data_IF_227845555454
#
_entry.id   IF_227845555454
#
_cell.length_a   1.000
_cell.length_b   1.000
_cell.length_c   1.000
_cell.angle_alpha   90.00
_cell.angle_beta   90.00
_cell.angle_gamma   90.00
#
_symmetry.space_group_name_H-M   'P 1'
#
loop_
_entity.id
_entity.type
_entity.pdbx_description
1 polymer ?
#
# COMPACT_ATOMS: atom_id res chain seq x y z
N UNK A 1 -9.72 2.94 14.94
CA UNK A 1 -8.58 2.74 16.13
C UNK A 1 -7.16 3.00 14.76
N UNK A 2 -5.84 3.54 15.50
CA UNK A 2 -4.77 3.67 15.32
C UNK A 2 -4.33 3.21 15.81
N UNK A 3 -3.29 2.22 15.40
CA UNK A 3 -2.26 1.55 16.11
C UNK A 3 -0.76 2.03 16.56
N UNK A 4 -0.43 2.08 17.22
CA UNK A 4 0.81 2.81 17.96
C UNK A 4 2.23 1.99 18.07
N UNK A 5 1.69 0.70 18.71
CA UNK A 5 3.21 -0.31 19.00
C UNK A 5 2.35 -1.38 19.17
N UNK A 6 2.99 -2.51 19.07
CA UNK A 6 3.07 -3.72 19.05
C UNK A 6 3.81 -4.67 20.44
N UNK A 7 3.47 -5.85 20.93
CA UNK A 7 4.45 -6.49 21.47
C UNK A 7 4.77 -8.01 21.21
N UNK A 8 4.90 -7.94 19.75
CA UNK A 8 4.93 -9.17 19.13
C UNK A 8 6.94 -9.01 19.53
N UNK A 9 7.62 -10.30 19.40
CA UNK A 9 8.85 -10.58 19.80
C UNK A 9 10.07 -9.94 18.51
N UNK A 10 10.81 -9.49 18.31
CA UNK A 10 11.77 -9.38 17.06
C UNK A 10 13.08 -9.51 17.46
N UNK A 11 13.79 -10.18 16.82
CA UNK A 11 15.21 -11.13 17.04
C UNK A 11 16.32 -10.23 15.97
N UNK A 12 15.95 -9.86 14.88
CA UNK A 12 16.61 -9.06 13.98
C UNK A 12 16.71 -8.24 13.51
N UNK A 13 17.54 -7.22 13.48
CA UNK A 13 17.68 -6.10 12.76
C UNK A 13 16.81 -6.08 11.55
N UNK A 14 15.98 -4.81 11.38
CA UNK A 14 14.84 -5.04 9.69
C UNK A 14 15.13 -4.18 9.02
N UNK A 15 16.60 -4.31 8.54
CA UNK A 15 17.23 -3.87 7.33
C UNK A 15 16.19 -3.36 6.03
N UNK A 16 15.27 -4.13 6.09
CA UNK A 16 14.37 -4.21 4.57
C UNK A 16 13.60 -2.70 4.94
N UNK A 17 13.11 -3.39 6.01
CA UNK A 17 12.22 -2.26 6.68
C UNK A 17 12.68 -1.04 6.36
N UNK A 18 13.72 -0.85 7.06
CA UNK A 18 14.35 0.23 7.21
C UNK A 18 14.62 1.20 5.65
N UNK A 19 15.29 0.43 4.62
CA UNK A 19 15.37 0.48 3.24
C UNK A 19 14.07 1.31 3.14
N UNK A 20 13.15 0.40 3.22
CA UNK A 20 11.45 0.73 2.76
C UNK A 20 11.19 2.19 2.95
N UNK A 21 11.72 2.26 4.53
CA UNK A 21 11.11 3.83 4.98
C UNK A 21 11.60 4.91 4.61
N UNK A 22 13.40 4.93 4.38
CA UNK A 22 14.09 5.57 3.65
C UNK A 22 13.69 5.74 2.23
N UNK A 23 14.17 4.65 1.67
CA UNK A 23 12.98 4.81 0.25
C UNK A 23 11.90 5.99 -0.07
N UNK A 24 10.73 5.41 0.69
CA UNK A 24 9.76 5.78 0.31
C UNK A 24 9.22 7.43 0.78
N UNK A 25 9.94 7.62 2.12
CA UNK A 25 10.10 9.43 2.56
C UNK A 25 11.36 10.03 1.72
N UNK A 26 12.66 9.49 0.81
CA UNK A 26 12.83 10.18 0.08
C UNK A 26 12.64 10.28 -1.27
N UNK A 27 11.72 9.39 -1.71
CA UNK A 27 10.57 9.97 -2.89
C UNK A 27 9.53 11.20 -3.01
N UNK A 28 9.23 10.93 -1.76
CA UNK A 28 8.16 11.73 -0.98
C UNK A 28 8.79 13.39 -0.89
N UNK A 29 10.04 13.01 -0.61
CA UNK A 29 10.86 14.76 -0.31
C UNK A 29 11.01 15.22 -1.85
N UNK A 30 11.36 14.07 -2.63
CA UNK A 30 11.70 14.85 -4.35
C UNK A 30 10.41 14.82 -4.54
N UNK A 31 9.14 14.50 -4.83
CA UNK A 31 7.87 15.23 -5.22
C UNK A 31 7.48 16.30 -4.85
N UNK A 32 7.65 16.65 -3.21
CA UNK A 32 7.09 17.85 -2.32
C UNK A 32 8.41 18.93 -2.82
N UNK A 33 9.45 18.39 -2.83
CA UNK A 33 10.67 19.40 -4.00
C UNK A 33 9.95 20.41 -4.80
N UNK A 34 9.85 18.68 -5.80
CA UNK A 34 9.03 19.55 -7.43
C UNK A 34 7.68 20.09 -7.13
N UNK A 35 7.09 20.13 -6.52
CA UNK A 35 5.65 20.93 -6.33
C UNK A 35 6.59 22.41 -5.38
N UNK A 36 7.35 22.04 -4.90
CA UNK A 36 7.70 23.81 -4.08
C UNK A 36 8.46 24.43 -5.34
N UNK A 37 9.34 23.81 -5.99
CA UNK A 37 10.42 24.55 -6.74
C UNK A 37 10.05 24.83 -8.43
N UNK A 38 8.48 24.09 -8.89
CA UNK A 38 8.16 23.94 -10.13
C UNK A 38 7.36 24.12 -10.17
N UNK A 39 6.13 23.86 -9.03
CA UNK A 39 4.95 24.10 -9.07
C UNK A 39 3.77 22.74 -9.19
N UNK A 40 2.50 22.87 -8.74
CA UNK A 40 1.66 21.41 -8.37
C UNK A 40 1.52 21.00 -9.98
N UNK A 41 1.61 21.73 -11.31
CA UNK A 41 1.99 21.03 -12.68
C UNK A 41 3.14 20.09 -12.88
N UNK A 42 3.78 20.20 -12.20
CA UNK A 42 5.06 19.76 -12.19
C UNK A 42 4.80 17.91 -11.54
N UNK A 43 4.47 18.15 -10.30
CA UNK A 43 3.90 17.46 -9.65
C UNK A 43 2.80 16.17 -9.89
N UNK A 44 1.96 16.93 -10.47
CA UNK A 44 0.91 16.07 -11.17
C UNK A 44 1.05 15.18 -12.54
N UNK A 45 2.20 16.12 -13.39
CA UNK A 45 2.71 15.26 -14.22
C UNK A 45 4.05 13.94 -13.84
N UNK A 46 4.46 13.98 -13.28
CA UNK A 46 5.28 13.18 -12.63
C UNK A 46 4.47 11.83 -11.56
N UNK A 47 3.50 12.38 -11.03
CA UNK A 47 2.28 11.31 -10.68
C UNK A 47 1.77 10.64 -11.46
N UNK A 48 0.65 11.23 -12.33
CA UNK A 48 0.46 10.93 -13.49
C UNK A 48 1.55 10.03 -14.66
N UNK A 49 2.74 10.10 -14.95
CA UNK A 49 3.88 9.18 -15.20
C UNK A 49 3.89 7.68 -14.33
N UNK A 50 4.33 8.00 -13.06
CA UNK A 50 4.62 7.02 -12.46
C UNK A 50 3.69 6.46 -11.63
N UNK A 51 2.63 6.77 -11.25
CA UNK A 51 1.31 6.21 -10.56
C UNK A 51 0.90 5.63 -11.35
N UNK A 52 -0.36 4.28 -10.71
CA UNK A 52 -1.04 3.44 -11.44
C UNK A 52 -2.10 3.85 -12.09
N UNK A 53 -2.71 4.16 -13.37
CA UNK A 53 -3.71 4.70 -13.70
C UNK A 53 -4.46 3.58 -14.96
N UNK A 54 -5.51 3.06 -14.13
CA UNK A 54 -6.41 1.97 -14.07
C UNK A 54 -6.82 2.01 -15.65
N UNK A 55 -7.42 2.93 -16.33
CA UNK A 55 -7.66 2.89 -18.03
C UNK A 55 -6.71 2.89 -18.75
N UNK A 56 -5.11 3.61 -18.16
CA UNK A 56 -4.11 3.38 -19.10
C UNK A 56 -3.58 1.76 -19.49
N UNK A 57 -3.79 0.93 -18.42
CA UNK A 57 -3.41 -0.39 -18.76
C UNK A 57 -4.43 -1.13 -19.15
N UNK A 58 -6.16 -0.55 -18.90
CA UNK A 58 -7.13 -1.26 -20.10
C UNK A 58 -6.65 -0.36 -21.31
N UNK A 59 -6.56 0.57 -21.91
CA UNK A 59 -5.82 1.09 -23.18
C UNK A 59 -4.96 -0.12 -23.82
N UNK A 60 -3.72 0.12 -23.01
CA UNK A 60 -3.09 -0.84 -23.28
C UNK A 60 -2.88 -2.47 -23.85
N UNK A 61 -3.82 -2.89 -22.93
CA UNK A 61 -4.37 -4.25 -23.36
C UNK A 61 -5.04 -4.47 -24.38
N UNK A 62 -5.65 -3.10 -24.74
CA UNK A 62 -7.00 -3.64 -26.12
C UNK A 62 -5.96 -2.98 -27.43
N UNK A 63 -4.67 -2.75 -27.01
CA UNK A 63 -3.99 -2.93 -28.07
C UNK A 63 -3.61 -1.14 -28.41
N UNK A 64 -3.60 -0.28 -27.67
CA UNK A 64 -3.50 0.85 -27.40
C UNK A 64 -4.25 2.11 -28.59
N UNK A 65 -5.58 1.52 -28.55
CA UNK A 65 -6.63 1.90 -28.84
C UNK A 65 -7.43 3.04 -27.85
N UNK A 66 -7.13 4.65 -28.17
CA UNK A 66 -7.20 5.47 -27.07
C UNK A 66 -8.54 5.62 -27.26
N UNK A 67 -9.87 5.63 -26.53
CA UNK A 67 -11.26 6.43 -26.72
C UNK A 67 -11.34 7.70 -26.72
N UNK A 68 -11.82 8.57 -27.69
CA UNK A 68 -11.49 10.11 -27.69
C UNK A 68 -11.80 11.28 -25.97
N UNK A 69 -13.34 10.11 -25.86
CA UNK A 69 -13.20 10.86 -24.39
C UNK A 69 -11.92 10.94 -23.04
N UNK A 70 -11.42 9.68 -23.49
CA UNK A 70 -10.16 9.51 -22.37
C UNK A 70 -8.74 10.18 -22.97
N UNK A 71 -8.63 10.51 -24.13
CA UNK A 71 -7.17 11.40 -24.52
C UNK A 71 -7.60 12.93 -24.10
N UNK A 72 -8.54 13.95 -24.11
CA UNK A 72 -8.54 15.02 -22.99
C UNK A 72 -8.60 14.58 -21.47
N UNK A 73 -9.32 13.56 -20.95
CA UNK A 73 -9.25 13.60 -19.01
C UNK A 73 -7.39 12.80 -19.03
N UNK A 74 -7.12 12.01 -19.63
CA UNK A 74 -5.47 11.62 -19.38
C UNK A 74 -4.26 12.66 -20.21
N UNK A 75 -4.71 13.09 -20.99
CA UNK A 75 -3.83 14.00 -21.30
C UNK A 75 -2.83 13.29 -22.74
N UNK A 76 -2.53 13.92 -23.68
CA UNK A 76 -1.75 12.89 -24.70
C UNK A 76 -0.15 12.55 -24.49
N UNK A 77 0.11 13.34 -23.18
CA UNK A 77 1.48 12.97 -22.98
C UNK A 77 1.35 11.76 -21.64
N UNK A 78 0.20 11.44 -20.60
CA UNK A 78 0.36 10.17 -20.23
C UNK A 78 -0.15 9.03 -21.00
N UNK A 79 -0.86 8.91 -22.32
CA UNK A 79 -1.02 7.96 -23.56
C UNK A 79 -0.12 7.27 -24.27
N UNK A 80 1.03 8.46 -24.51
CA UNK A 80 2.68 8.26 -25.51
C UNK A 80 3.52 7.53 -24.15
N UNK A 81 3.35 8.04 -23.17
CA UNK A 81 5.09 8.37 -22.24
C UNK A 81 4.83 6.98 -21.21
N UNK A 82 5.19 6.11 -21.74
CA UNK A 82 6.13 4.97 -21.37
C UNK A 82 5.28 4.01 -20.77
N UNK A 83 6.16 2.73 -20.70
CA UNK A 83 5.67 1.22 -20.33
C UNK A 83 4.20 1.16 -19.43
N UNK A 84 2.79 0.74 -19.57
CA UNK A 84 1.34 0.82 -18.72
C UNK A 84 1.83 -0.21 -17.24
N UNK A 85 2.97 -0.86 -17.42
CA UNK A 85 3.24 -1.93 -16.42
C UNK A 85 3.57 -1.19 -15.65
N UNK A 86 5.00 -0.88 -15.59
CA UNK A 86 6.23 0.11 -14.40
C UNK A 86 5.43 0.61 -13.63
N UNK A 87 3.98 1.47 -13.60
CA UNK A 87 3.55 2.09 -12.62
C UNK A 87 2.86 1.07 -11.56
N UNK A 88 3.37 -0.03 -11.76
CA UNK A 88 2.74 -1.20 -10.67
C UNK A 88 3.56 -1.12 -9.77
N UNK A 89 4.42 -0.65 -9.95
CA UNK A 89 6.05 -1.13 -8.92
C UNK A 89 5.82 0.56 -8.45
N UNK A 90 6.38 1.64 -9.71
CA UNK A 90 7.16 2.84 -9.13
C UNK A 90 5.59 3.13 -8.43
N UNK A 91 4.59 2.70 -8.45
CA UNK A 91 3.22 4.06 -7.70
C UNK A 91 3.03 3.55 -6.51
N UNK A 92 4.06 1.95 -5.62
CA UNK A 92 4.23 2.04 -4.65
C UNK A 92 5.03 2.79 -3.74
N UNK A 93 5.39 3.80 -4.49
CA UNK A 93 6.81 4.55 -3.68
C UNK A 93 6.31 5.94 -3.48
N UNK A 94 5.31 6.35 -4.42
CA UNK A 94 4.17 7.93 -4.61
C UNK A 94 3.37 8.07 -3.53
N UNK A 95 3.60 9.40 -2.94
CA UNK A 95 2.66 9.16 -2.13
C UNK A 95 1.73 11.00 -1.99
N UNK A 96 0.44 11.14 -2.26
CA UNK A 96 -0.08 11.89 -2.59
C UNK A 96 -0.25 13.72 -0.85
N UNK A 97 0.16 12.82 0.03
CA UNK A 97 0.28 13.72 1.00
C UNK A 97 1.34 13.41 1.98
N UNK A 98 1.32 14.12 2.90
CA UNK A 98 2.34 14.11 4.56
C UNK A 98 1.53 13.02 5.19
N UNK A 99 0.34 13.19 5.31
CA UNK A 99 -0.51 12.54 6.54
C UNK A 99 -0.58 11.34 5.70
N UNK A 100 -0.45 11.05 4.86
CA UNK A 100 -0.34 9.52 3.27
C UNK A 100 1.15 8.59 3.47
N UNK A 101 2.07 9.61 3.70
CA UNK A 101 3.17 9.31 3.67
C UNK A 101 3.45 8.66 5.11
N UNK A 102 2.76 9.59 6.24
CA UNK A 102 3.33 9.64 7.63
C UNK A 102 2.13 8.17 8.15
N UNK A 103 1.33 8.24 7.83
CA UNK A 103 0.43 7.05 8.02
C UNK A 103 0.55 5.74 7.57
N UNK A 104 1.42 5.42 6.33
CA UNK A 104 2.18 4.30 5.77
C UNK A 104 3.67 4.37 6.44
N UNK A 105 4.50 4.83 6.74
CA UNK A 105 5.26 4.97 7.55
C UNK A 105 5.48 3.92 8.45
N UNK A 106 4.43 5.22 9.36
CA UNK A 106 3.80 4.23 10.51
C UNK A 106 3.29 2.94 10.63
N UNK A 107 2.39 2.22 9.76
CA UNK A 107 1.97 1.13 9.68
C UNK A 107 3.28 0.28 9.66
N UNK A 108 3.62 0.44 8.03
CA UNK A 108 4.90 -0.49 7.82
C UNK A 108 6.41 -0.43 9.25
N UNK A 109 6.63 0.76 10.14
CA UNK A 109 7.17 0.32 11.16
C UNK A 109 6.65 -0.64 12.48
N UNK A 110 5.68 -0.49 12.58
CA UNK A 110 4.44 -1.10 13.45
C UNK A 110 4.43 -2.67 13.18
N UNK A 111 4.58 -3.10 12.38
CA UNK A 111 3.99 -4.43 11.43
C UNK A 111 5.00 -4.97 10.32
N UNK A 112 6.00 -4.40 9.67
CA UNK A 112 7.02 -4.84 9.01
C UNK A 112 7.94 -6.09 9.83
N UNK A 113 8.78 -5.53 10.24
CA UNK A 113 9.37 -5.64 11.35
C UNK A 113 9.92 -7.15 11.76
N UNK A 114 8.52 -7.61 12.26
CA UNK A 114 8.16 -8.87 12.75
C UNK A 114 8.07 -9.99 11.58
N UNK A 115 7.13 -9.35 10.58
CA UNK A 115 7.08 -9.95 9.34
C UNK A 115 8.82 -10.14 8.59
N UNK A 116 9.23 -9.38 8.72
CA UNK A 116 10.76 -9.29 8.11
C UNK A 116 11.51 -9.96 8.76
N UNK A 117 11.50 -10.34 10.29
CA UNK A 117 12.51 -11.25 11.00
C UNK A 117 12.06 -12.74 11.17
N UNK A 118 10.40 -12.70 10.35
CA UNK A 118 10.21 -14.20 10.00
C UNK A 118 10.47 -14.93 8.94
N UNK A 119 10.29 -13.67 7.95
CA UNK A 119 10.89 -14.18 6.28
C UNK A 119 12.24 -14.05 5.95
N UNK A 120 12.73 -13.34 6.87
CA UNK A 120 14.11 -12.39 6.46
C UNK A 120 14.32 -10.94 5.60
N UNK A 121 15.14 -10.75 5.10
CA UNK A 121 15.30 -9.57 4.11
C UNK A 121 14.98 -9.84 2.85
N UNK A 122 15.61 -10.81 2.29
CA UNK A 122 15.11 -11.03 1.10
C UNK A 122 13.80 -11.25 0.49
N UNK A 123 13.29 -12.30 0.96
CA UNK A 123 12.02 -12.59 1.01
C UNK A 123 11.04 -11.76 1.29
N UNK A 124 10.98 -10.98 2.38
CA UNK A 124 9.97 -10.01 3.08
C UNK A 124 9.79 -8.79 2.11
N UNK A 125 11.63 -7.98 1.93
CA UNK A 125 11.33 -7.54 -0.09
C UNK A 125 10.53 -8.11 -0.99
N UNK A 126 10.60 -9.14 -1.34
CA UNK A 126 9.74 -9.71 -2.39
C UNK A 126 8.14 -10.05 -2.01
N UNK A 127 7.99 -10.47 -0.51
CA UNK A 127 6.98 -10.27 -0.17
C UNK A 127 5.96 -9.32 -0.43
N UNK A 128 6.65 -7.76 -0.13
CA UNK A 128 6.04 -6.48 0.11
C UNK A 128 5.76 -6.01 -1.47
N UNK A 129 6.68 -6.42 -2.41
CA UNK A 129 6.78 -6.01 -3.94
C UNK A 129 5.33 -6.61 -4.56
N UNK A 130 5.43 -7.93 -4.37
CA UNK A 130 4.80 -9.27 -4.61
C UNK A 130 2.74 -8.77 -4.43
N UNK A 131 2.74 -8.41 -2.84
CA UNK A 131 1.52 -7.98 -2.32
C UNK A 131 1.14 -6.35 -3.22
N UNK A 132 1.98 -5.55 -3.59
CA UNK A 132 1.93 -4.47 -3.41
C UNK A 132 1.55 -5.00 -5.22
N UNK A 133 2.25 -5.54 -5.86
CA UNK A 133 1.56 -6.16 -7.48
C UNK A 133 0.04 -6.34 -7.28
N UNK A 134 -0.66 -7.21 -6.35
CA UNK A 134 -1.68 -7.74 -5.79
C UNK A 134 -2.67 -6.62 -6.08
N UNK A 135 -2.33 -5.84 -5.50
CA UNK A 135 -3.03 -4.80 -4.76
C UNK A 135 -3.17 -3.62 -6.34
N UNK A 136 -2.44 -3.77 -6.54
CA UNK A 136 -2.68 -2.74 -7.78
C UNK A 136 -3.36 -3.08 -9.25
N UNK A 137 -2.89 -4.35 -9.11
CA UNK A 137 -3.84 -5.39 -10.12
C UNK A 137 -5.46 -5.87 -9.44
N UNK A 138 -5.71 -5.99 -8.17
CA UNK A 138 -7.50 -5.80 -8.00
C UNK A 138 -8.08 -4.52 -7.74
N UNK A 139 -6.84 -3.35 -7.49
CA UNK A 139 -7.17 -1.98 -7.90
C UNK A 139 -7.71 -1.56 -9.42
N UNK A 140 -7.01 -2.32 -10.41
CA UNK A 140 -7.17 -1.87 -11.90
C UNK A 140 -8.62 -2.87 -12.61
N UNK A 141 -8.41 -4.00 -11.62
CA UNK A 141 -9.74 -4.88 -12.55
C UNK A 141 -11.02 -4.27 -12.08
N UNK A 142 -10.62 -3.89 -10.83
CA UNK A 142 -12.48 -3.56 -10.21
C UNK A 142 -12.79 -1.99 -10.41
N UNK A 143 -11.58 -0.76 -11.37
CA UNK A 143 -11.50 0.55 -11.73
C UNK A 143 -11.10 0.48 -13.23
N UNK A 144 -11.29 -0.24 -13.84
CA UNK A 144 -10.84 -0.17 -15.24
C UNK A 144 -11.14 1.03 -16.10
N UNK A 145 -12.41 1.70 -15.97
CA UNK A 145 -12.27 3.19 -16.18
C UNK A 145 -11.31 3.95 -16.02
N UNK A 146 -10.98 4.05 -14.74
CA UNK A 146 -10.15 5.27 -13.72
C UNK A 146 -9.18 5.71 -14.23
N UNK A 147 -9.39 6.89 -14.73
CA UNK A 147 -8.13 8.12 -15.19
C UNK A 147 -7.66 8.59 -13.96
N UNK A 148 -7.92 8.05 -12.55
CA UNK A 148 -7.50 9.01 -11.41
C UNK A 148 -5.87 7.91 -10.94
N UNK A 149 -5.11 8.27 -11.03
CA UNK A 149 -3.79 7.74 -10.50
C UNK A 149 -3.59 7.05 -9.05
N UNK A 150 -3.53 6.16 -8.79
CA UNK A 150 -3.03 5.31 -7.54
C UNK A 150 -2.19 5.45 -7.27
N UNK A 151 -1.79 5.55 -5.92
CA UNK A 151 -0.61 6.11 -5.68
C UNK A 151 -0.35 5.48 -4.01
N UNK A 152 0.56 5.20 -3.51
CA UNK A 152 0.95 4.66 -2.00
C UNK A 152 1.69 3.35 -2.14
N UNK A 153 2.39 3.08 -0.78
CA UNK A 153 3.11 1.75 0.03
C UNK A 153 1.61 1.11 0.37
N UNK A 154 0.66 1.53 0.24
CA UNK A 154 -0.47 1.07 1.13
C UNK A 154 -1.05 -0.63 0.63
N UNK A 155 -0.99 -0.81 -0.48
CA UNK A 155 -1.27 -1.64 -1.27
C UNK A 155 -0.14 -3.16 -0.79
N UNK A 156 1.06 -2.52 -0.70
CA UNK A 156 2.24 -3.80 0.12
C UNK A 156 2.32 -3.97 1.74
N UNK A 157 2.07 -2.95 2.14
CA UNK A 157 1.62 -2.25 3.93
C UNK A 157 0.89 -3.74 3.67
N UNK A 158 -0.80 -3.43 3.68
CA UNK A 158 -2.15 -4.09 3.40
C UNK A 158 -1.46 -5.63 3.44
N UNK A 159 -0.48 -5.93 2.28
CA UNK A 159 -0.24 -7.32 2.15
C UNK A 159 0.97 -8.17 3.27
N UNK A 160 1.75 -6.79 3.80
CA UNK A 160 2.50 -7.22 5.57
C UNK A 160 1.25 -7.27 6.18
N UNK A 161 0.44 -6.65 6.68
CA UNK A 161 -0.35 -6.48 7.90
C UNK A 161 -1.03 -8.28 7.34
N UNK A 162 -1.75 -8.65 6.20
CA UNK A 162 -1.89 -9.56 6.21
C UNK A 162 -1.05 -11.24 6.87
N UNK A 163 -0.21 -10.68 6.20
CA UNK A 163 1.19 -11.98 6.69
C UNK A 163 1.06 -11.83 8.74
N UNK A 164 1.41 -10.50 8.65
CA UNK A 164 1.02 -10.26 10.44
C UNK A 164 -0.14 -11.07 11.01
N UNK A 165 -1.22 -10.49 10.33
CA UNK A 165 -2.46 -11.32 11.25
C UNK A 165 -2.03 -12.63 11.23
N UNK A 166 -1.39 -13.21 10.35
CA UNK A 166 -1.07 -14.98 10.23
C UNK A 166 -0.43 -15.36 11.00
N UNK A 167 0.68 -14.95 11.56
CA UNK A 167 1.99 -14.88 12.43
C UNK A 167 1.65 -15.03 13.83
N UNK A 168 1.29 -13.07 14.20
CA UNK A 168 0.92 -13.11 15.15
C UNK A 168 -0.38 -12.79 16.11
N UNK A 169 -1.54 -13.41 15.48
CA UNK A 169 -3.21 -13.35 15.69
C UNK A 169 -3.14 -12.52 17.20
N UNK A 170 -2.33 -13.42 17.93
CA UNK A 170 -2.50 -13.08 20.10
C UNK A 170 -1.64 -11.98 20.40
N UNK A 171 -0.73 -11.56 19.29
CA UNK A 171 0.12 -10.09 19.84
C UNK A 171 -0.80 -9.32 20.04
N UNK A 172 -0.62 -8.71 20.97
CA UNK A 172 -1.00 -7.42 21.33
C UNK A 172 -0.77 -5.78 20.84
N UNK A 173 -1.74 -5.05 20.39
CA UNK A 173 -1.73 -3.72 19.65
C UNK A 173 -1.98 -3.08 20.81
N UNK A 174 -1.04 -2.02 21.23
CA UNK A 174 -1.51 -0.69 22.22
C UNK A 174 -2.28 0.30 20.82
N UNK A 175 -3.35 0.54 20.75
CA UNK A 175 -4.79 0.96 19.92
C UNK A 175 -4.87 2.49 20.48
N UNK A 176 -5.12 3.34 19.88
CA UNK A 176 -5.78 4.41 20.34
C UNK A 176 -7.29 4.34 19.63
N UNK A 177 -8.09 4.69 20.44
CA UNK A 177 -9.58 4.63 20.22
C UNK A 177 -10.04 5.85 20.47
N UNK A 178 -10.75 6.71 19.47
CA UNK A 178 -11.63 7.87 19.51
C UNK A 178 -12.70 7.69 19.60
N UNK A 179 -13.29 7.42 20.60
CA UNK A 179 -14.86 7.13 21.09
C UNK A 179 -14.96 8.38 22.47
N UNK A 180 -15.81 9.10 22.15
CA UNK A 180 -16.29 10.01 23.19
C UNK A 180 -14.93 11.06 23.79
N UNK A 181 -13.77 10.09 24.35
CA UNK A 181 -12.93 10.46 25.09
C UNK A 181 -11.96 9.75 24.09
N UNK A 182 -10.69 9.66 24.43
CA UNK A 182 -8.92 9.30 23.91
C UNK A 182 -9.16 7.78 25.04
N UNK A 183 -8.88 6.48 24.73
CA UNK A 183 -8.64 5.82 25.07
C UNK A 183 -7.48 4.84 24.26
N UNK A 184 -6.12 4.60 24.92
CA UNK A 184 -5.60 3.63 24.63
C UNK A 184 -5.42 2.41 25.31
N UNK A 185 -5.96 1.60 24.49
CA UNK A 185 -6.10 0.01 24.67
C UNK A 185 -5.40 -0.78 24.18
N UNK A 186 -5.06 -2.14 24.77
CA UNK A 186 -4.26 -3.67 23.99
C UNK A 186 -4.89 -3.88 23.27
N UNK A 187 -4.95 -4.19 22.77
CA UNK A 187 -6.09 -5.69 21.51
C UNK A 187 -5.35 -6.52 20.91
N UNK A 188 -5.62 -7.53 21.24
CA UNK A 188 -5.14 -8.24 19.64
C UNK A 188 -5.12 -8.29 18.27
N UNK A 189 -4.05 -8.27 17.99
CA UNK A 189 -3.50 -7.66 16.63
C UNK A 189 -4.80 -8.04 15.59
N UNK A 190 -5.73 -9.33 15.52
CA UNK A 190 -6.41 -9.98 14.58
C UNK A 190 -7.75 -9.05 15.11
N UNK A 191 -7.70 -8.33 16.07
CA UNK A 191 -9.13 -7.78 16.37
C UNK A 191 -8.90 -6.04 15.48
N UNK A 192 -7.85 -5.57 15.52
CA UNK A 192 -6.98 -4.44 14.96
C UNK A 192 -6.82 -4.58 13.66
N UNK A 193 -6.62 -5.21 12.91
CA UNK A 193 -6.11 -5.77 11.64
C UNK A 193 -7.24 -6.20 10.63
N UNK A 194 -8.18 -7.01 11.81
CA UNK A 194 -9.54 -7.68 10.91
C UNK A 194 -10.64 -6.25 10.77
N UNK A 195 -10.50 -5.44 12.05
CA UNK A 195 -11.59 -4.05 11.93
C UNK A 195 -11.16 -3.44 10.81
N UNK A 196 -9.53 -3.31 10.48
CA UNK A 196 -9.24 -2.50 9.50
C UNK A 196 -9.48 -3.03 8.26
N UNK A 197 -9.32 -4.06 7.94
CA UNK A 197 -9.72 -4.90 6.91
C UNK A 197 -11.01 -5.03 6.46
N UNK A 198 -12.25 -5.22 7.22
CA UNK A 198 -13.46 -5.02 7.20
C UNK A 198 -13.94 -2.98 6.65
N UNK A 199 -13.42 -2.15 7.64
CA UNK A 199 -13.62 -1.13 6.90
C UNK A 199 -12.91 -0.63 5.65
N UNK A 200 -12.13 -1.41 5.07
CA UNK A 200 -11.22 -1.10 3.68
C UNK A 200 -12.39 -1.92 2.79
N UNK A 201 -12.41 -3.22 2.96
CA UNK A 201 -13.57 -3.67 1.99
C UNK A 201 -14.96 -3.06 1.98
N UNK A 202 -15.74 -2.74 3.11
CA UNK A 202 -16.90 -2.17 2.94
C UNK A 202 -17.04 -0.75 2.36
N UNK A 203 -15.81 0.00 2.75
CA UNK A 203 -15.75 1.31 1.93
C UNK A 203 -15.62 1.02 0.30
N UNK A 204 -14.35 0.00 0.01
CA UNK A 204 -14.39 -0.43 -1.58
C UNK A 204 -15.44 -0.79 -2.43
N UNK A 205 -16.72 -1.49 -1.28
CA UNK A 205 -18.15 -1.56 -2.13
C UNK A 205 -18.88 -0.91 -1.98
N UNK A 206 -18.97 0.63 -0.97
CA UNK A 206 -19.72 1.55 -1.09
C UNK A 206 -19.28 2.49 -2.49
N UNK A 207 -17.83 2.70 -2.47
CA UNK A 207 -17.39 3.61 -3.57
C UNK A 207 -17.75 2.75 -5.44
N UNK A 208 -18.00 1.25 -4.99
CA UNK A 208 -18.55 0.89 -6.13
C UNK A 208 -19.46 0.97 -6.46
N UNK A 209 -20.30 0.78 -5.68
CA UNK A 209 -22.14 0.87 -6.25
C UNK A 209 -22.54 2.43 -6.17
N UNK A 210 -21.61 3.42 -5.07
CA UNK A 210 -22.40 4.86 -5.90
C UNK A 210 -21.36 5.74 -6.98
N UNK A 211 -22.28 5.26 -8.37
CA UNK A 211 -22.55 5.51 -9.35
C UNK A 211 -22.04 7.03 -9.56
N UNK A 212 -22.22 8.45 -8.59
CA UNK A 212 -21.94 9.76 -8.75
C UNK A 212 -20.97 10.21 -8.61
N UNK A 213 -20.19 9.24 -8.09
CA UNK A 213 -18.22 9.87 -8.15
C UNK A 213 -17.11 8.88 -8.40
N UNK A 214 -16.79 8.55 -9.13
CA UNK A 214 -15.99 7.44 -10.28
C UNK A 214 -14.66 7.93 -9.83
N UNK A 215 -14.32 8.89 -9.57
CA UNK A 215 -13.26 9.26 -8.67
C UNK A 215 -12.59 8.86 -7.11
N UNK A 216 -14.17 8.45 -6.73
CA UNK A 216 -13.58 8.04 -5.28
C UNK A 216 -13.12 8.82 -4.79
N UNK A 217 -13.43 8.77 -2.97
CA UNK A 217 -12.39 9.71 -1.81
C UNK A 217 -10.94 9.69 -2.18
N UNK A 218 -10.08 9.54 -3.55
CA UNK A 218 -8.67 9.46 -3.62
C UNK A 218 -7.98 8.13 -2.87
N UNK A 219 -8.74 6.90 -1.87
CA UNK A 219 -8.05 6.42 -1.20
C UNK A 219 -8.74 4.61 -2.11
N UNK A 220 -7.02 4.28 -2.91
CA UNK A 220 -7.59 2.56 -3.10
C UNK A 220 -7.64 1.27 -2.85
N UNK A 221 -9.20 1.57 -1.67
CA UNK A 221 -9.28 0.40 -1.33
C UNK A 221 -9.06 -0.77 -1.51
N UNK A 222 -9.88 -0.61 -3.15
CA UNK A 222 -9.38 -2.48 -3.37
C UNK A 222 -7.80 -2.85 -3.56
N UNK A 223 -7.11 -1.86 -3.35
CA UNK A 223 -5.75 -2.37 -3.53
C UNK A 223 -5.32 -2.55 -2.19
N UNK A 224 -5.71 -1.86 -1.16
CA UNK A 224 -5.73 -2.16 -0.02
C UNK A 224 -6.49 -3.81 0.46
N UNK A 225 -7.35 -4.09 0.08
CA UNK A 225 -8.15 -5.69 0.28
C UNK A 225 -7.36 -6.55 -0.77
N UNK A 226 -6.79 -6.09 -2.13
CA UNK A 226 -6.00 -7.65 -2.97
C UNK A 226 -4.89 -7.85 -2.18
N UNK A 227 -4.28 -6.45 -1.53
CA UNK A 227 -2.57 -6.57 -0.77
C UNK A 227 -2.83 -7.62 0.14
N UNK A 228 -3.82 -6.92 1.23
CA UNK A 228 -3.66 -7.87 2.91
C UNK A 228 -4.40 -9.74 1.88
N UNK A 229 -5.12 -9.59 1.08
CA UNK A 229 -5.30 -11.16 0.89
C UNK A 229 -4.23 -11.74 0.25
N UNK A 230 -3.56 -10.88 -0.39
CA UNK A 230 -2.22 -11.56 -1.29
C UNK A 230 -0.95 -11.78 0.18
N UNK A 231 -1.38 -10.94 1.23
CA UNK A 231 -0.52 -10.88 2.53
C UNK A 231 -0.95 -12.34 3.13
N UNK A 232 -2.10 -12.84 3.49
CA UNK A 232 -2.70 -14.24 4.09
C UNK A 232 -2.44 -14.76 3.62
N UNK A 233 -2.48 -15.41 2.20
CA UNK A 233 -2.18 -16.19 1.06
C UNK A 233 -0.44 -16.96 1.17
N UNK A 234 0.11 -16.01 0.81
CA UNK A 234 2.05 -15.41 0.21
C UNK A 234 2.47 -16.22 1.71
N UNK A 235 2.11 -15.75 2.99
CA UNK A 235 3.32 -16.19 4.15
C UNK A 235 2.87 -17.09 4.37
N UNK A 236 1.96 -18.44 3.91
CA UNK A 236 2.12 -19.77 4.04
C UNK A 236 2.41 -20.27 2.64
N UNK A 237 3.16 -19.85 2.15
CA UNK A 237 3.75 -20.79 0.97
C UNK A 237 5.43 -20.32 0.83
N UNK A 238 5.49 -18.90 1.80
CA UNK A 238 7.21 -18.22 1.64
C UNK A 238 7.44 -19.58 2.73
N UNK A 239 9.11 -19.94 2.93
CA UNK A 239 9.58 -20.71 3.91
C UNK A 239 10.17 -19.68 5.05
N UNK A 240 9.76 -19.83 6.38
CA UNK A 240 10.38 -19.71 7.72
C UNK A 240 11.31 -19.30 7.75
N UNK A 241 12.27 -18.29 7.96
CA UNK A 241 13.44 -18.35 8.65
C UNK A 241 13.56 -19.10 9.38
N UNK A 242 14.79 -20.50 9.44
CA UNK A 242 15.13 -21.18 10.31
C UNK A 242 15.73 -20.12 12.26
N UNK A 243 14.49 -20.06 13.49
CA UNK A 243 14.57 -19.30 14.25
C UNK A 243 16.24 -19.92 14.73
N UNK A 244 17.31 -19.11 14.68
CA UNK A 244 18.50 -19.40 15.14
C UNK A 244 18.29 -19.16 17.10
N UNK A 245 17.88 -19.77 17.90
CA UNK A 245 17.75 -19.58 19.20
C UNK A 245 19.32 -19.12 19.52
N UNK A 246 19.50 -18.23 20.02
CA UNK A 246 20.80 -17.55 21.15
C UNK A 246 20.58 -18.07 22.33
N UNK A 247 20.78 -19.52 22.62
CA UNK A 247 20.97 -20.02 23.75
C UNK A 247 21.69 -18.95 24.20
N UNK A 248 21.43 -18.06 25.67
CA UNK A 248 22.97 -17.24 26.40
C UNK A 248 22.98 -18.54 27.47
N UNK A 249 24.55 -18.37 27.05
CA UNK A 249 25.29 -19.42 28.10
C UNK A 249 25.81 -18.08 28.94
#
# INVERSE_FOLDING_TARGET
MIPLKDDAPRITTPYMTWLLLVTNIGIFLFEWMMRVNYGRGAEDAFVRVFGLVPARVTIFLEGGHVPAHLVTQLGMHVVSAGPALLPFFTSMFLHASWLHVIANMWALWIFGDNVEDHLGHFTYLLMYLLCGLAGGVTHTLLNLASTVPSVGASGAIAGIMGAYFVLYPSARVLTLVPFLFVFFVWLPAWVVLGYWFVVQFLSGAATSISSSNPSGNGVAFWAHVGGFVAGLVMIRLFPSRPRRYRYGI
#
